data_IF_429527690078
#
_entry.id   IF_429527690078
#
_cell.length_a   1.000
_cell.length_b   1.000
_cell.length_c   1.000
_cell.angle_alpha   90.00
_cell.angle_beta   90.00
_cell.angle_gamma   90.00
#
_symmetry.space_group_name_H-M   'P 1'
#
loop_
_entity.id
_entity.type
_entity.pdbx_description
1 polymer ?
#
# COMPACT_ATOMS: atom_id res chain seq x y z
N UNK A 1 -54.03 6.27 -55.31
CA UNK A 1 -52.65 6.85 -55.08
C UNK A 1 -52.54 6.99 -53.47
N UNK A 2 -52.20 5.74 -53.38
CA UNK A 2 -51.53 6.41 -51.85
C UNK A 2 -49.84 6.46 -51.82
N UNK A 3 -49.82 7.69 -51.13
CA UNK A 3 -48.20 8.06 -51.42
C UNK A 3 -47.90 7.83 -49.68
N UNK A 4 -47.26 6.73 -49.77
CA UNK A 4 -46.19 6.15 -49.07
C UNK A 4 -45.61 7.21 -48.30
N UNK A 5 -45.46 7.82 -47.27
CA UNK A 5 -44.15 8.96 -46.89
C UNK A 5 -43.18 7.65 -46.21
N UNK A 6 -42.59 7.58 -46.27
CA UNK A 6 -41.06 6.78 -45.50
C UNK A 6 -40.99 7.85 -44.75
N UNK A 7 -41.07 7.40 -43.88
CA UNK A 7 -40.12 8.50 -42.38
C UNK A 7 -39.15 7.49 -42.36
N UNK A 8 -37.88 8.19 -43.19
CA UNK A 8 -36.84 8.14 -42.58
C UNK A 8 -36.51 8.75 -41.58
N UNK A 9 -37.07 7.50 -40.39
CA UNK A 9 -35.90 7.81 -39.04
C UNK A 9 -34.40 8.17 -39.10
N UNK A 10 -33.80 8.87 -39.32
CA UNK A 10 -32.78 9.27 -39.77
C UNK A 10 -32.35 9.00 -38.06
N UNK A 11 -31.90 7.81 -37.99
CA UNK A 11 -31.07 7.47 -36.19
C UNK A 11 -29.28 7.97 -35.84
N UNK A 12 -29.89 9.21 -36.53
CA UNK A 12 -28.54 10.48 -35.61
C UNK A 12 -27.64 9.25 -34.85
N UNK A 13 -27.27 8.46 -34.90
CA UNK A 13 -26.12 7.90 -33.95
C UNK A 13 -25.60 8.88 -33.54
N UNK A 14 -25.50 10.11 -32.61
CA UNK A 14 -24.41 10.59 -32.22
C UNK A 14 -23.97 9.84 -31.55
N UNK A 15 -22.35 10.13 -31.93
CA UNK A 15 -21.52 9.28 -31.26
C UNK A 15 -21.45 10.05 -30.25
N UNK A 16 -22.12 9.29 -29.05
CA UNK A 16 -21.61 10.11 -27.23
C UNK A 16 -19.92 9.56 -27.59
N UNK A 17 -19.39 11.22 -27.49
CA UNK A 17 -18.13 10.63 -27.26
C UNK A 17 -17.68 10.89 -25.49
N UNK A 18 -17.98 9.35 -25.22
CA UNK A 18 -17.57 9.25 -24.00
C UNK A 18 -15.83 9.52 -23.78
N UNK A 19 -16.00 10.60 -23.50
CA UNK A 19 -14.29 11.28 -22.67
C UNK A 19 -14.32 10.79 -21.82
N UNK A 20 -13.57 9.37 -22.50
CA UNK A 20 -13.29 7.77 -21.11
C UNK A 20 -11.65 9.02 -20.18
N UNK A 21 -12.30 9.59 -19.36
CA UNK A 21 -11.38 10.13 -18.47
C UNK A 21 -10.09 9.36 -18.05
N UNK A 22 -9.20 9.09 -18.43
CA UNK A 22 -8.10 8.53 -17.88
C UNK A 22 -8.14 8.53 -15.88
N UNK A 23 -8.63 7.60 -15.19
CA UNK A 23 -8.03 8.13 -13.49
C UNK A 23 -6.57 8.12 -13.76
N UNK A 24 -5.55 9.29 -12.97
CA UNK A 24 -4.27 9.20 -12.32
C UNK A 24 -4.33 8.58 -11.51
N UNK A 25 -3.62 7.47 -11.09
CA UNK A 25 -3.31 6.69 -9.84
C UNK A 25 -2.65 7.70 -8.94
N UNK A 26 -2.99 7.29 -7.82
CA UNK A 26 -2.78 7.58 -6.40
C UNK A 26 -1.32 7.34 -5.82
N UNK A 27 -0.37 7.57 -5.48
CA UNK A 27 0.84 6.88 -5.23
C UNK A 27 0.87 6.38 -4.11
N UNK A 28 1.27 5.15 -3.42
CA UNK A 28 1.03 4.83 -1.82
C UNK A 28 2.56 6.01 -1.47
N UNK A 29 2.01 6.81 -0.28
CA UNK A 29 2.91 7.21 0.26
C UNK A 29 3.69 6.02 1.72
N UNK A 30 4.83 6.66 1.68
CA UNK A 30 5.64 5.80 2.42
C UNK A 30 5.37 6.65 3.59
N UNK A 31 4.30 6.02 4.60
CA UNK A 31 3.96 6.95 5.87
C UNK A 31 4.71 6.83 6.48
N UNK A 32 5.20 8.27 7.26
CA UNK A 32 6.21 8.69 8.35
C UNK A 32 6.14 7.82 9.49
N UNK A 33 4.84 7.01 9.60
CA UNK A 33 4.56 6.44 10.56
C UNK A 33 4.88 4.96 10.66
N UNK A 34 5.69 4.50 10.01
CA UNK A 34 6.18 2.79 9.49
C UNK A 34 7.98 3.09 10.17
N UNK A 35 7.99 3.85 11.52
CA UNK A 35 9.11 4.24 11.70
C UNK A 35 10.08 2.56 12.66
N UNK A 36 11.20 2.19 11.88
CA UNK A 36 11.52 1.03 12.20
C UNK A 36 11.77 1.12 13.86
N UNK A 37 11.38 -0.23 14.20
CA UNK A 37 11.87 -0.21 15.98
C UNK A 37 13.22 -0.43 16.21
N UNK A 38 13.88 0.32 17.33
CA UNK A 38 14.52 0.02 18.27
C UNK A 38 14.79 -1.44 18.83
N UNK A 39 16.01 -2.17 18.34
CA UNK A 39 16.25 -2.62 19.47
C UNK A 39 16.94 -2.26 20.95
N UNK A 40 16.24 -2.70 21.76
CA UNK A 40 16.33 -2.21 23.16
C UNK A 40 17.61 -3.01 24.03
N UNK A 41 18.77 -1.41 24.30
CA UNK A 41 19.54 -1.71 24.92
C UNK A 41 19.92 -3.01 25.87
N UNK A 42 20.97 -3.72 25.86
CA UNK A 42 21.35 -5.03 26.54
C UNK A 42 21.91 -4.45 27.75
N UNK A 43 21.23 -4.82 29.04
CA UNK A 43 22.30 -4.51 30.40
C UNK A 43 23.36 -5.22 30.21
N UNK A 44 24.07 -4.26 31.34
CA UNK A 44 25.35 -5.27 31.52
C UNK A 44 26.00 -5.96 31.66
N UNK A 45 24.30 -6.74 33.04
CA UNK A 45 24.55 -8.01 33.18
C UNK A 45 24.03 -9.16 32.93
N UNK A 46 23.49 -9.02 31.71
CA UNK A 46 23.11 -10.09 30.89
C UNK A 46 24.39 -10.41 29.64
N UNK A 47 24.49 -11.38 29.79
CA UNK A 47 25.40 -12.53 29.16
C UNK A 47 25.05 -13.01 27.53
N UNK A 48 24.56 -12.40 26.63
CA UNK A 48 24.24 -12.60 25.41
C UNK A 48 24.41 -14.23 24.45
N UNK A 49 25.27 -13.91 24.73
CA UNK A 49 26.71 -14.80 24.03
C UNK A 49 26.24 -16.47 25.02
N UNK A 50 25.95 -16.49 26.37
CA UNK A 50 25.49 -17.45 27.20
C UNK A 50 24.45 -18.05 27.60
N UNK A 51 23.49 -16.86 27.37
CA UNK A 51 22.25 -16.53 27.73
C UNK A 51 21.71 -17.22 29.28
N UNK A 52 23.03 -16.05 29.63
CA UNK A 52 22.58 -15.89 31.35
C UNK A 52 22.82 -14.21 31.90
N UNK A 53 22.42 -14.48 33.13
CA UNK A 53 22.63 -12.76 33.67
C UNK A 53 22.94 -13.13 35.07
N UNK A 54 23.28 -11.87 35.90
CA UNK A 54 23.55 -11.62 36.65
C UNK A 54 22.67 -10.30 37.31
N UNK A 55 21.71 -9.79 36.66
CA UNK A 55 20.89 -9.05 36.84
C UNK A 55 20.09 -9.45 38.47
N UNK A 56 19.73 -8.25 38.61
CA UNK A 56 18.60 -8.00 39.90
C UNK A 56 17.55 -8.52 38.91
N UNK A 57 16.35 -8.76 39.63
CA UNK A 57 14.64 -9.14 39.19
C UNK A 57 14.24 -8.28 38.67
N UNK A 58 14.22 -7.29 38.94
CA UNK A 58 14.03 -5.57 38.15
C UNK A 58 14.46 -5.38 36.84
N UNK A 59 15.97 -5.60 36.86
CA UNK A 59 16.64 -5.27 35.91
C UNK A 59 16.32 -6.50 34.49
N UNK A 60 16.40 -7.46 35.25
CA UNK A 60 15.71 -8.79 34.23
C UNK A 60 14.37 -8.44 33.67
N UNK A 61 13.96 -8.25 34.26
CA UNK A 61 12.09 -8.73 34.07
C UNK A 61 11.74 -7.07 33.07
N UNK A 62 12.28 -5.88 33.76
CA UNK A 62 12.40 -4.94 32.78
C UNK A 62 12.84 -4.91 31.20
N UNK A 63 14.20 -5.33 31.32
CA UNK A 63 15.06 -5.86 29.94
C UNK A 63 13.87 -6.97 28.93
N UNK A 64 13.77 -7.85 29.55
CA UNK A 64 12.38 -8.80 28.97
C UNK A 64 11.11 -8.81 28.83
N UNK A 65 10.63 -7.04 29.28
CA UNK A 65 9.25 -6.72 28.98
C UNK A 65 9.98 -5.75 27.42
N UNK A 66 10.72 -4.92 27.75
CA UNK A 66 11.02 -4.20 26.45
C UNK A 66 11.49 -5.45 24.97
N UNK A 67 11.78 -6.02 25.24
CA UNK A 67 12.43 -7.56 24.19
C UNK A 67 11.27 -8.31 23.89
N UNK A 68 9.95 -8.30 24.47
CA UNK A 68 8.63 -8.59 24.13
C UNK A 68 7.91 -7.71 23.50
N UNK A 69 8.23 -6.11 24.06
CA UNK A 69 7.45 -4.99 22.90
C UNK A 69 8.22 -4.77 21.89
N UNK A 70 9.80 -4.84 21.60
CA UNK A 70 10.53 -4.71 20.32
C UNK A 70 10.06 -6.11 19.63
N UNK A 71 9.41 -6.87 19.70
CA UNK A 71 9.26 -8.29 19.40
C UNK A 71 7.71 -7.89 18.44
N UNK A 72 6.57 -7.54 19.08
CA UNK A 72 5.45 -7.36 18.89
C UNK A 72 5.46 -5.52 17.75
N UNK A 73 6.75 -4.94 18.23
CA UNK A 73 6.81 -3.05 17.29
C UNK A 73 7.25 -3.90 16.20
N UNK A 74 7.95 -4.90 15.55
CA UNK A 74 9.12 -5.88 14.36
C UNK A 74 7.92 -6.41 13.66
N UNK A 75 7.01 -6.98 14.59
CA UNK A 75 5.77 -7.82 13.78
C UNK A 75 4.65 -6.38 13.36
N UNK A 76 4.59 -5.69 13.31
CA UNK A 76 3.60 -4.48 13.52
C UNK A 76 4.39 -3.55 12.05
N UNK A 77 5.99 -3.44 12.28
CA UNK A 77 6.22 -2.72 11.16
C UNK A 77 6.63 -4.16 10.02
N UNK A 78 6.88 -5.31 10.06
CA UNK A 78 6.94 -5.98 8.83
C UNK A 78 5.64 -6.18 8.20
N UNK A 79 4.15 -6.23 9.25
CA UNK A 79 2.92 -5.75 8.37
C UNK A 79 2.60 -4.86 7.81
N UNK A 80 3.02 -3.49 8.41
CA UNK A 80 3.14 -2.34 7.41
C UNK A 80 3.81 -1.96 6.68
N UNK A 81 4.94 -2.59 6.25
CA UNK A 81 5.75 -3.05 4.59
C UNK A 81 4.67 -3.99 4.55
N UNK A 82 4.24 -4.86 4.57
CA UNK A 82 3.72 -5.68 3.74
C UNK A 82 2.62 -5.26 3.35
N UNK A 83 1.68 -3.95 3.43
CA UNK A 83 0.75 -3.29 3.64
C UNK A 83 1.52 -2.08 2.42
N UNK A 84 2.43 -2.00 2.57
CA UNK A 84 3.29 -0.56 1.64
C UNK A 84 2.98 -1.67 0.10
N UNK A 85 4.00 -2.26 0.57
CA UNK A 85 3.99 -3.73 -1.18
C UNK A 85 3.18 -3.52 -1.65
N UNK A 86 1.64 -3.86 -1.49
CA UNK A 86 0.48 -4.48 -2.07
C UNK A 86 -0.19 -3.33 -2.26
N UNK A 87 0.09 -2.06 -1.85
CA UNK A 87 -0.46 -0.60 -2.16
C UNK A 87 0.88 -0.21 -3.22
N UNK A 88 1.57 -0.38 -3.64
CA UNK A 88 2.50 -0.33 -4.56
C UNK A 88 2.58 -1.17 -5.49
N UNK A 89 1.99 -2.02 -5.53
CA UNK A 89 1.79 -3.21 -6.85
C UNK A 89 0.69 -3.03 -7.26
N UNK A 90 -0.03 -1.96 -6.59
CA UNK A 90 -2.17 -1.97 -6.62
C UNK A 90 -1.19 -0.68 -7.50
N UNK A 91 -0.83 0.51 -7.54
CA UNK A 91 -0.45 1.49 -7.78
C UNK A 91 0.23 1.02 -9.19
N UNK A 92 1.14 0.36 -9.39
CA UNK A 92 2.28 -0.29 -10.56
C UNK A 92 1.04 -0.63 -11.56
N UNK A 93 0.03 -1.60 -11.03
CA UNK A 93 -1.43 -1.81 -11.86
C UNK A 93 -2.27 -0.64 -12.62
N UNK A 94 -2.17 0.58 -11.71
CA UNK A 94 -3.14 1.80 -11.85
C UNK A 94 -2.33 2.52 -12.77
N UNK A 95 -1.16 2.56 -12.92
CA UNK A 95 -0.46 3.41 -13.88
C UNK A 95 -0.24 2.85 -15.20
N UNK A 96 -0.02 1.55 -14.95
CA UNK A 96 0.17 0.90 -16.66
C UNK A 96 -1.41 1.24 -17.25
N UNK A 97 -2.59 0.97 -16.31
CA UNK A 97 -4.09 0.96 -16.92
C UNK A 97 -3.72 2.50 -17.68
N UNK A 98 -3.61 3.85 -17.03
CA UNK A 98 -3.26 4.99 -16.91
C UNK A 98 -3.06 4.84 -18.38
N UNK A 99 -1.68 4.86 -18.44
CA UNK A 99 -1.46 5.06 -19.42
C UNK A 99 -1.44 4.72 -20.93
N UNK A 100 -1.92 3.34 -20.88
CA UNK A 100 -2.56 2.37 -21.76
C UNK A 100 -3.88 3.16 -22.16
N UNK A 101 -4.92 3.80 -21.40
CA UNK A 101 -5.85 4.39 -21.91
C UNK A 101 -5.30 5.99 -22.14
N UNK A 102 -4.33 6.60 -21.84
CA UNK A 102 -4.19 8.44 -22.36
C UNK A 102 -3.55 7.58 -24.09
N UNK A 103 -2.94 6.26 -24.05
CA UNK A 103 -2.04 6.07 -25.57
C UNK A 103 -3.38 5.82 -26.21
N UNK A 104 -4.74 4.83 -26.01
CA UNK A 104 -5.72 4.98 -26.60
C UNK A 104 -6.76 6.62 -27.14
N UNK A 105 -6.39 6.85 -26.25
CA UNK A 105 -6.96 8.25 -26.46
C UNK A 105 -6.35 9.25 -27.34
N UNK A 106 -5.09 8.82 -27.52
CA UNK A 106 -3.68 9.75 -28.57
C UNK A 106 -4.70 9.78 -29.97
N UNK A 107 -5.44 9.19 -30.47
CA UNK A 107 -6.46 8.47 -31.99
C UNK A 107 -7.36 9.55 -31.98
#
# INVERSE_FOLDING_TARGET
MKKLLGVIVLNLLIPTYVFAWCSEPISPSASSSYSKPSKPSVPFCVNEFNNTHTCDDWTINSYNSDLDRYRYEVDDYQRSLQSYVNDAEYFAREALDYANCEIRNLD
#
